data_IF_650872020503
#
_entry.id   IF_650872020503
#
_cell.length_a   1.000
_cell.length_b   1.000
_cell.length_c   1.000
_cell.angle_alpha   90.00
_cell.angle_beta   90.00
_cell.angle_gamma   90.00
#
_symmetry.space_group_name_H-M   'P 1'
#
loop_
_entity.id
_entity.type
_entity.pdbx_description
1 polymer ?
#
# COMPACT_ATOMS: atom_id res chain seq x y z
N UNK A 1 29.79 -9.33 -4.69
CA UNK A 1 28.98 -10.41 -5.52
C UNK A 1 28.36 -11.63 -4.90
N UNK A 2 29.81 -12.49 -4.31
CA UNK A 2 29.71 -13.35 -3.64
C UNK A 2 28.71 -13.85 -2.41
N UNK A 3 28.74 -12.48 -1.94
CA UNK A 3 27.50 -12.18 -0.24
C UNK A 3 25.89 -11.88 -1.23
N UNK A 4 26.00 -11.45 -1.86
CA UNK A 4 24.90 -10.93 -3.00
C UNK A 4 24.13 -12.20 -3.11
N UNK A 5 24.75 -13.37 -3.88
CA UNK A 5 24.29 -14.43 -4.45
C UNK A 5 23.93 -15.42 -3.41
N UNK A 6 24.89 -15.56 -2.04
CA UNK A 6 24.27 -16.33 -1.10
C UNK A 6 23.31 -15.80 -0.37
N UNK A 7 22.58 -14.51 -0.62
CA UNK A 7 21.39 -14.09 -0.24
C UNK A 7 20.62 -14.53 -0.91
N UNK A 8 20.72 -14.14 -2.81
CA UNK A 8 19.53 -14.53 -3.47
C UNK A 8 19.54 -16.05 -3.91
N UNK A 9 20.23 -17.06 -3.09
CA UNK A 9 20.22 -18.43 -3.34
C UNK A 9 19.32 -18.75 -2.18
N UNK A 10 19.64 -18.13 -1.03
CA UNK A 10 18.46 -18.23 0.27
C UNK A 10 17.17 -18.05 -0.03
N UNK A 11 16.86 -16.58 -0.66
CA UNK A 11 15.32 -16.18 -0.62
C UNK A 11 15.23 -17.45 -1.60
N UNK A 12 15.64 -17.66 -2.90
CA UNK A 12 15.53 -18.50 -3.85
C UNK A 12 15.02 -20.44 -3.47
N UNK A 13 15.90 -19.92 -1.93
CA UNK A 13 15.43 -21.30 -1.42
C UNK A 13 14.16 -21.80 -0.57
N UNK A 14 13.52 -20.56 -0.60
CA UNK A 14 11.95 -20.11 0.37
C UNK A 14 11.03 -20.56 -0.40
N UNK A 15 11.15 -20.47 -1.68
CA UNK A 15 10.22 -20.51 -3.23
C UNK A 15 10.61 -22.11 -3.87
N UNK A 16 11.86 -23.11 -3.38
CA UNK A 16 11.82 -24.24 -3.73
C UNK A 16 11.43 -25.43 -2.70
N UNK A 17 10.05 -25.63 -2.66
CA UNK A 17 9.77 -26.53 -1.66
C UNK A 17 10.18 -27.86 -1.82
N UNK A 18 11.49 -28.14 -2.74
CA UNK A 18 12.17 -29.66 -2.69
C UNK A 18 13.25 -29.40 -1.99
N UNK A 19 14.04 -28.34 -1.26
CA UNK A 19 15.07 -28.22 -0.75
C UNK A 19 14.97 -27.52 0.33
N UNK A 20 15.87 -27.93 1.23
CA UNK A 20 15.92 -27.26 2.70
C UNK A 20 16.74 -25.56 2.83
N UNK A 21 15.69 -24.79 3.04
CA UNK A 21 16.06 -23.34 3.09
C UNK A 21 17.57 -23.08 3.88
N UNK A 22 17.45 -24.19 5.82
CA UNK A 22 18.33 -23.90 6.38
C UNK A 22 20.07 -23.63 5.92
N UNK A 23 20.57 -24.38 5.11
CA UNK A 23 21.95 -24.28 4.96
C UNK A 23 21.93 -23.03 3.94
N UNK A 24 21.21 -22.49 2.92
CA UNK A 24 21.39 -21.84 2.53
C UNK A 24 21.51 -20.23 3.53
N UNK A 25 20.02 -19.83 3.92
CA UNK A 25 20.22 -19.35 5.31
C UNK A 25 21.31 -18.81 6.09
N UNK A 26 21.85 -20.21 6.55
CA UNK A 26 23.41 -20.32 7.40
C UNK A 26 24.37 -19.77 6.40
N UNK A 27 24.48 -19.79 5.40
CA UNK A 27 25.80 -19.33 4.29
C UNK A 27 25.30 -18.31 3.60
N UNK A 28 23.81 -17.46 3.97
CA UNK A 28 24.03 -16.06 3.51
C UNK A 28 24.25 -14.96 4.73
N UNK A 29 23.54 -15.85 6.13
CA UNK A 29 23.99 -14.85 7.19
C UNK A 29 25.26 -14.64 7.53
N UNK A 30 25.86 -15.82 7.61
CA UNK A 30 27.78 -15.83 7.60
C UNK A 30 28.32 -14.96 6.22
N UNK A 31 27.81 -14.67 5.56
CA UNK A 31 28.46 -13.92 4.61
C UNK A 31 28.08 -12.22 4.66
N UNK A 32 27.03 -12.32 5.47
CA UNK A 32 26.58 -10.59 5.44
C UNK A 32 26.71 -10.07 6.88
N UNK A 33 27.36 -10.85 7.52
CA UNK A 33 28.07 -11.05 9.20
C UNK A 33 29.12 -11.13 9.22
N UNK A 34 29.92 -10.96 8.04
CA UNK A 34 31.35 -10.92 8.05
C UNK A 34 31.89 -9.41 8.57
N UNK A 35 33.08 -10.09 9.69
CA UNK A 35 33.27 -8.68 10.35
C UNK A 35 33.99 -7.72 9.11
N UNK A 36 34.68 -8.36 8.15
CA UNK A 36 35.44 -7.71 6.85
C UNK A 36 34.52 -7.54 5.60
N UNK A 37 33.51 -7.23 5.89
CA UNK A 37 32.30 -7.40 4.93
C UNK A 37 32.77 -6.18 3.93
N UNK A 38 33.24 -5.91 2.97
CA UNK A 38 33.34 -5.01 1.93
C UNK A 38 32.16 -4.30 1.73
N UNK A 39 32.60 -2.35 2.15
CA UNK A 39 31.60 -1.76 1.43
C UNK A 39 31.34 -1.37 0.18
N UNK A 40 30.39 -2.02 -0.43
CA UNK A 40 30.30 -1.91 -1.68
C UNK A 40 28.71 -2.17 -2.05
N UNK A 41 28.22 -1.10 -3.01
CA UNK A 41 26.85 -1.24 -3.90
C UNK A 41 25.85 -2.64 -3.83
N UNK A 42 26.69 -3.63 -4.15
CA UNK A 42 26.50 -5.14 -3.83
C UNK A 42 26.29 -5.38 -2.76
N UNK A 43 26.90 -5.29 -2.07
CA UNK A 43 26.86 -5.44 -0.55
C UNK A 43 25.54 -5.02 0.20
N UNK A 44 25.53 -3.60 -0.34
CA UNK A 44 24.12 -2.81 -0.14
C UNK A 44 22.83 -3.43 -0.32
N UNK A 45 23.03 -4.01 -1.41
CA UNK A 45 22.02 -4.50 -1.86
C UNK A 45 21.65 -6.21 -1.11
N UNK A 46 22.47 -7.11 -1.12
CA UNK A 46 22.85 -7.78 -0.08
C UNK A 46 22.10 -7.96 1.48
N UNK A 47 22.38 -6.50 1.78
CA UNK A 47 21.77 -6.09 3.09
C UNK A 47 20.41 -6.18 3.37
N UNK A 48 20.13 -5.33 2.00
CA UNK A 48 18.60 -5.06 1.92
C UNK A 48 17.41 -6.08 1.36
N UNK A 49 18.45 -7.05 0.70
CA UNK A 49 17.30 -8.14 0.62
C UNK A 49 17.42 -9.27 1.36
N UNK A 50 18.26 -9.56 2.05
CA UNK A 50 18.33 -10.38 3.10
C UNK A 50 17.42 -9.45 4.44
N UNK A 51 17.80 -8.42 4.99
CA UNK A 51 16.61 -7.91 5.67
C UNK A 51 15.35 -8.13 5.88
N UNK A 52 14.81 -7.62 4.19
CA UNK A 52 13.43 -7.84 3.84
C UNK A 52 13.39 -9.59 3.85
N UNK A 53 13.90 -10.75 3.49
CA UNK A 53 13.06 -11.33 3.76
C UNK A 53 13.42 -12.10 5.37
N UNK A 54 14.28 -11.94 5.93
CA UNK A 54 14.81 -12.24 7.48
C UNK A 54 13.51 -11.22 8.57
N UNK A 55 12.91 -9.93 7.88
CA UNK A 55 11.50 -9.78 8.44
C UNK A 55 10.78 -10.19 8.62
N UNK A 56 10.03 -10.67 7.23
CA UNK A 56 8.92 -12.05 6.75
C UNK A 56 9.03 -13.15 7.30
N UNK A 57 10.48 -13.84 7.73
CA UNK A 57 10.66 -14.64 8.71
C UNK A 57 10.84 -14.68 10.00
N UNK A 58 9.49 -13.50 10.29
CA UNK A 58 9.66 -13.01 11.67
C UNK A 58 10.70 -12.41 12.56
N UNK A 59 11.87 -12.49 11.86
CA UNK A 59 13.10 -12.01 13.00
C UNK A 59 13.17 -10.34 12.37
N UNK A 60 12.14 -9.56 12.70
CA UNK A 60 11.71 -7.91 12.46
C UNK A 60 13.46 -7.17 13.57
N UNK A 61 13.91 -7.67 14.28
CA UNK A 61 14.51 -6.65 14.91
C UNK A 61 15.91 -6.66 14.75
N UNK A 62 16.19 -8.21 13.89
CA UNK A 62 17.69 -8.35 13.66
C UNK A 62 17.25 -8.15 11.89
N UNK A 63 16.42 -7.88 11.27
CA UNK A 63 15.79 -7.84 10.17
C UNK A 63 16.47 -5.89 10.19
N UNK A 64 15.81 -5.40 10.92
CA UNK A 64 15.91 -3.93 11.25
C UNK A 64 17.61 -3.36 11.20
N UNK A 65 18.77 -3.93 11.78
CA UNK A 65 19.81 -3.89 12.57
C UNK A 65 20.37 -3.67 11.03
N UNK A 66 20.05 -5.26 10.13
CA UNK A 66 20.45 -4.94 8.58
C UNK A 66 20.47 -4.06 7.61
N UNK A 67 19.11 -3.90 7.68
CA UNK A 67 18.86 -2.80 6.85
C UNK A 67 19.50 -1.25 7.28
N UNK A 68 19.50 -1.36 8.49
CA UNK A 68 20.11 0.37 9.20
C UNK A 68 22.16 -0.03 8.57
N UNK A 69 22.48 -1.47 8.81
CA UNK A 69 23.81 -1.06 7.97
C UNK A 69 23.11 -1.26 6.76
N UNK A 70 23.08 -1.46 5.97
CA UNK A 70 22.27 -1.10 4.19
C UNK A 70 22.64 0.28 3.93
N UNK A 71 21.49 0.92 4.83
CA UNK A 71 20.98 2.42 4.41
C UNK A 71 22.77 3.12 5.33
N UNK A 72 23.33 3.02 5.86
CA UNK A 72 24.78 3.37 6.81
C UNK A 72 25.91 3.32 5.46
N UNK A 73 26.03 1.97 4.82
CA UNK A 73 26.99 1.87 3.83
C UNK A 73 26.40 2.55 2.20
N UNK A 74 25.33 2.82 2.28
CA UNK A 74 24.89 3.56 0.73
C UNK A 74 25.01 5.00 1.24
N UNK A 75 24.79 5.82 2.14
CA UNK A 75 25.27 7.16 2.71
C UNK A 75 27.22 7.38 2.63
N UNK A 76 27.66 6.26 3.18
CA UNK A 76 28.77 5.64 2.87
C UNK A 76 29.70 6.30 1.65
N UNK A 77 28.80 5.31 1.02
CA UNK A 77 29.50 5.46 -0.62
C UNK A 77 28.58 6.52 -1.46
N UNK A 78 27.70 7.54 -0.94
CA UNK A 78 27.36 8.57 -1.46
C UNK A 78 25.67 8.34 -2.85
N UNK A 79 25.24 7.00 -2.50
CA UNK A 79 24.48 6.51 -3.26
C UNK A 79 23.31 7.12 -3.22
N UNK A 80 22.74 8.36 -2.23
CA UNK A 80 21.79 9.19 -2.87
C UNK A 80 22.56 10.93 -3.17
N UNK A 81 23.22 10.51 -4.13
CA UNK A 81 24.01 11.86 -5.24
C UNK A 81 24.31 11.15 -6.42
N UNK A 82 23.74 12.15 -7.43
CA UNK A 82 23.71 12.35 -8.82
C UNK A 82 25.22 11.41 -9.28
N UNK A 83 26.28 11.47 -8.63
CA UNK A 83 27.57 11.28 -9.12
C UNK A 83 27.64 9.81 -9.28
N UNK A 84 27.15 9.27 -8.13
CA UNK A 84 27.70 7.78 -7.67
C UNK A 84 26.88 6.77 -8.96
N UNK A 85 26.22 6.78 -9.29
CA UNK A 85 25.77 6.41 -10.46
C UNK A 85 27.13 5.83 -11.32
N UNK A 86 27.65 6.97 -12.38
CA UNK A 86 28.60 7.07 -12.96
C UNK A 86 29.76 6.50 -12.52
N UNK A 87 30.12 7.28 -11.12
CA UNK A 87 31.32 6.82 -10.58
C UNK A 87 32.05 5.35 -10.38
N UNK A 88 30.81 4.13 -9.87
CA UNK A 88 29.99 3.15 -10.17
C UNK A 88 29.83 2.38 -11.04
N UNK A 89 29.95 3.12 -12.09
CA UNK A 89 28.53 1.93 -13.51
C UNK A 89 29.82 1.52 -14.25
N UNK A 90 30.80 1.70 -14.09
CA UNK A 90 32.16 1.10 -15.06
C UNK A 90 31.82 1.27 -16.70
N UNK A 91 31.58 2.46 -16.55
CA UNK A 91 30.85 3.06 -18.21
C UNK A 91 30.06 2.18 -18.78
N UNK A 92 29.37 1.46 -17.81
CA UNK A 92 27.92 0.73 -18.28
C UNK A 92 26.93 0.90 -18.18
N UNK A 93 25.91 1.36 -18.83
CA UNK A 93 24.62 2.12 -18.49
C UNK A 93 23.74 1.20 -17.69
N UNK A 94 23.40 0.27 -17.87
CA UNK A 94 23.01 -1.14 -17.11
C UNK A 94 23.37 -0.96 -15.60
N UNK A 95 24.40 -1.14 -15.49
CA UNK A 95 25.31 -0.84 -13.91
C UNK A 95 24.62 0.33 -13.43
N UNK A 96 24.60 1.66 -14.21
CA UNK A 96 24.40 3.05 -13.65
C UNK A 96 23.09 2.93 -13.62
N UNK A 97 22.03 2.46 -14.34
CA UNK A 97 20.94 2.26 -14.05
C UNK A 97 20.82 1.34 -12.55
N UNK A 98 21.14 0.06 -12.84
CA UNK A 98 21.01 -0.26 -11.28
C UNK A 98 21.23 0.09 -10.05
N UNK A 99 22.03 1.08 -9.93
CA UNK A 99 22.49 1.73 -9.07
C UNK A 99 21.67 2.75 -8.96
N UNK A 100 20.78 3.33 -9.61
CA UNK A 100 20.15 4.37 -9.30
C UNK A 100 18.39 3.63 -8.87
N UNK A 101 18.29 2.60 -9.38
CA UNK A 101 17.34 1.65 -8.43
C UNK A 101 17.28 1.09 -6.87
N UNK A 102 18.44 0.54 -7.18
CA UNK A 102 19.15 0.06 -5.35
C UNK A 102 19.01 1.27 -4.73
N UNK A 103 19.38 2.74 -5.08
CA UNK A 103 18.88 3.61 -3.90
C UNK A 103 17.54 4.14 -3.16
N UNK A 104 16.57 4.01 -4.99
CA UNK A 104 15.06 4.18 -4.54
C UNK A 104 14.42 3.09 -4.24
N UNK A 105 14.65 1.84 -4.44
CA UNK A 105 14.21 0.61 -3.57
C UNK A 105 14.80 0.96 -2.63
N UNK A 106 15.95 0.98 -1.81
CA UNK A 106 16.27 1.30 -0.66
C UNK A 106 15.64 1.98 0.16
N UNK A 107 15.54 3.34 -0.43
CA UNK A 107 14.82 4.54 0.03
C UNK A 107 13.12 4.06 0.59
N UNK A 108 12.59 3.08 -0.13
CA UNK A 108 11.08 2.76 -0.38
C UNK A 108 11.01 1.57 0.95
N UNK A 109 12.00 0.66 1.23
CA UNK A 109 11.96 -0.10 2.08
C UNK A 109 12.65 0.25 3.08
N UNK A 110 13.22 1.25 3.82
CA UNK A 110 13.57 1.92 4.65
C UNK A 110 12.45 2.58 5.47
N UNK A 111 11.48 3.22 4.52
CA UNK A 111 10.01 3.94 4.78
C UNK A 111 9.23 2.76 5.12
N UNK A 112 8.89 1.70 4.37
CA UNK A 112 8.18 0.83 4.43
C UNK A 112 8.28 -0.10 5.94
N UNK A 113 9.68 -0.40 6.32
CA UNK A 113 9.94 -0.62 7.54
C UNK A 113 9.57 -0.20 8.97
N UNK A 114 9.47 1.14 8.84
CA UNK A 114 9.33 2.53 9.47
C UNK A 114 7.65 2.12 9.84
N UNK A 115 6.96 2.34 8.57
CA UNK A 115 5.43 2.46 8.83
C UNK A 115 4.70 0.66 9.40
N UNK A 116 5.50 -0.23 8.69
CA UNK A 116 4.98 -1.36 9.00
C UNK A 116 5.03 -2.14 11.23
N UNK A 117 6.43 -1.34 11.54
CA UNK A 117 6.86 -0.90 12.85
C UNK A 117 6.35 0.26 13.58
N UNK A 118 5.40 0.72 12.80
CA UNK A 118 4.45 2.30 13.59
C UNK A 118 5.42 2.91 14.40
N UNK A 119 6.50 3.37 13.42
CA UNK A 119 7.35 4.52 13.86
C UNK A 119 7.45 5.71 12.72
N UNK A 120 7.15 6.74 13.08
CA UNK A 120 7.33 7.68 12.45
C UNK A 120 8.66 8.09 11.88
N UNK A 121 9.80 7.36 12.36
CA UNK A 121 11.24 7.62 11.50
C UNK A 121 11.91 6.59 11.10
N UNK A 122 12.33 6.77 10.19
CA UNK A 122 13.32 6.18 9.43
C UNK A 122 14.62 6.97 8.56
N UNK A 123 15.58 6.02 8.38
CA UNK A 123 17.04 7.12 8.74
C UNK A 123 17.33 7.68 7.10
N UNK A 124 16.42 7.49 6.12
CA UNK A 124 16.80 7.79 4.37
C UNK A 124 15.53 8.97 4.32
N UNK A 125 14.79 9.72 5.66
CA UNK A 125 13.56 10.81 5.72
C UNK A 125 14.46 12.14 5.17
N UNK A 126 15.13 12.37 6.19
CA UNK A 126 15.33 13.64 5.84
C UNK A 126 17.15 13.92 5.00
N UNK A 127 17.21 12.76 4.65
CA UNK A 127 18.74 13.03 3.51
C UNK A 127 18.29 13.49 2.41
N UNK A 128 18.69 14.38 2.16
CA UNK A 128 18.99 15.10 0.33
C UNK A 128 18.88 13.64 -0.66
N UNK A 129 18.51 13.74 -1.84
CA UNK A 129 18.46 12.84 -2.55
C UNK A 129 18.17 13.22 -3.83
N UNK A 130 19.31 13.76 -4.80
CA UNK A 130 20.17 14.11 -5.62
C UNK A 130 20.12 12.80 -6.57
N UNK A 131 19.97 11.73 -6.83
CA UNK A 131 19.87 10.36 -7.86
C UNK A 131 18.72 10.92 -9.27
N UNK A 132 19.30 11.09 -10.47
CA UNK A 132 18.68 10.75 -11.47
C UNK A 132 17.69 9.74 -11.25
N UNK A 133 16.22 10.04 -11.93
CA UNK A 133 15.24 8.84 -11.30
C UNK A 133 15.10 7.31 -12.75
N UNK A 134 14.87 6.70 -12.22
CA UNK A 134 15.02 5.30 -12.78
C UNK A 134 14.39 5.12 -13.88
N UNK A 135 14.86 4.57 -14.82
CA UNK A 135 13.59 4.31 -16.41
C UNK A 135 12.86 3.00 -16.24
N UNK A 136 12.20 2.68 -16.98
CA UNK A 136 10.63 1.73 -16.87
C UNK A 136 11.67 -0.15 -16.85
N UNK A 137 10.82 -0.92 -16.70
CA UNK A 137 11.68 -2.21 -16.66
C UNK A 137 12.03 -2.67 -18.09
N UNK A 138 10.88 -2.78 -18.92
CA UNK A 138 11.37 -3.40 -20.79
C UNK A 138 12.76 -2.15 -20.92
N UNK A 139 13.32 -1.15 -20.59
CA UNK A 139 14.56 -0.29 -20.92
C UNK A 139 15.68 -1.35 -20.31
N UNK A 140 15.42 -1.27 -19.06
CA UNK A 140 16.44 -1.89 -18.16
C UNK A 140 16.97 -3.35 -18.46
N UNK A 141 16.01 -4.07 -18.67
CA UNK A 141 15.57 -6.03 -19.71
C UNK A 141 16.18 -5.90 -20.44
N UNK A 142 16.08 -4.84 -21.43
CA UNK A 142 16.66 -4.96 -23.04
C UNK A 142 17.98 -4.39 -23.08
N UNK A 143 18.47 -3.57 -22.10
CA UNK A 143 20.09 -2.84 -21.98
C UNK A 143 19.93 -1.62 -22.37
N UNK A 144 18.86 -1.25 -23.28
CA UNK A 144 18.87 0.03 -24.42
C UNK A 144 18.18 1.46 -22.88
N UNK A 145 19.38 1.84 -22.45
CA UNK A 145 18.71 2.66 -20.71
C UNK A 145 19.04 3.92 -21.46
N UNK A 146 17.05 4.73 -21.10
CA UNK A 146 17.08 5.88 -22.37
C UNK A 146 17.82 7.20 -21.03
N UNK A 147 18.03 8.50 -22.01
CA UNK A 147 18.35 9.29 -21.19
C UNK A 147 17.70 9.49 -20.33
N UNK A 148 18.41 10.03 -18.66
CA UNK A 148 17.78 10.13 -17.36
C UNK A 148 17.16 11.54 -17.29
N UNK A 149 16.11 11.85 -16.54
CA UNK A 149 15.34 12.66 -16.08
C UNK A 149 15.58 12.32 -14.28
N UNK A 150 14.77 13.78 -13.71
CA UNK A 150 15.02 14.84 -12.56
C UNK A 150 13.78 14.44 -11.74
N UNK A 151 14.38 14.62 -10.90
CA UNK A 151 12.88 14.52 -10.05
C UNK A 151 12.31 15.79 -10.06
N UNK A 152 12.69 16.92 -10.28
CA UNK A 152 12.55 18.20 -10.42
C UNK A 152 11.28 18.27 -11.61
N UNK A 153 12.09 17.99 -12.68
CA UNK A 153 11.84 17.19 -13.93
C UNK A 153 10.15 16.87 -13.83
N UNK A 154 10.30 15.63 -13.34
CA UNK A 154 9.01 15.28 -12.77
C UNK A 154 7.66 15.80 -11.87
N UNK A 155 8.24 16.96 -11.08
CA UNK A 155 7.55 17.48 -9.98
C UNK A 155 6.98 18.80 -10.96
N UNK A 156 6.71 19.26 -12.07
CA UNK A 156 6.75 20.11 -13.36
C UNK A 156 5.50 19.52 -14.50
N UNK A 157 5.59 18.23 -14.13
CA UNK A 157 4.90 16.94 -15.24
C UNK A 157 3.87 17.60 -15.90
N UNK A 158 2.98 17.85 -15.67
CA UNK A 158 1.73 19.18 -15.96
C UNK A 158 1.99 20.09 -16.82
N UNK A 159 3.20 20.14 -17.10
CA UNK A 159 3.55 21.63 -17.80
C UNK A 159 4.23 21.21 -19.13
N UNK A 160 4.60 19.88 -19.45
CA UNK A 160 5.08 19.76 -20.72
C UNK A 160 4.01 19.63 -21.91
N UNK A 161 4.59 19.88 -23.08
CA UNK A 161 3.74 20.07 -24.12
C UNK A 161 3.64 18.42 -24.48
N UNK A 162 4.37 17.69 -23.96
CA UNK A 162 4.10 16.75 -24.22
C UNK A 162 4.08 15.12 -23.55
N UNK A 163 3.16 14.56 -23.00
CA UNK A 163 3.10 13.59 -21.55
C UNK A 163 4.55 12.98 -22.14
N UNK A 164 4.88 12.95 -20.46
CA UNK A 164 6.03 11.79 -20.09
C UNK A 164 5.68 10.78 -19.51
N UNK A 165 6.37 10.18 -19.71
CA UNK A 165 5.86 8.57 -19.37
C UNK A 165 7.29 8.02 -18.51
N UNK A 166 6.98 8.19 -17.08
CA UNK A 166 7.92 7.54 -16.23
C UNK A 166 7.99 6.32 -15.63
N UNK A 167 8.92 5.75 -15.02
CA UNK A 167 8.94 4.41 -14.31
C UNK A 167 7.97 4.42 -13.59
N UNK A 168 7.52 2.58 -13.11
CA UNK A 168 6.70 2.27 -12.24
C UNK A 168 7.40 2.25 -10.89
N UNK A 169 8.55 3.11 -10.90
CA UNK A 169 9.51 2.88 -9.84
C UNK A 169 8.81 4.57 -8.99
N UNK A 170 9.11 5.21 -10.43
CA UNK A 170 8.87 6.87 -10.17
C UNK A 170 7.80 6.98 -9.45
N UNK A 171 6.53 6.70 -10.29
CA UNK A 171 5.26 6.75 -9.07
C UNK A 171 5.28 5.79 -8.06
N UNK A 172 5.97 5.08 -7.86
CA UNK A 172 5.87 4.27 -6.17
C UNK A 172 6.37 5.47 -5.33
N UNK A 173 7.61 6.15 -5.77
CA UNK A 173 8.54 7.02 -5.29
C UNK A 173 7.45 7.98 -4.91
N UNK A 174 6.94 8.69 -5.25
CA UNK A 174 5.57 9.96 -5.41
C UNK A 174 5.08 9.58 -4.38
N UNK A 175 4.19 8.35 -4.21
CA UNK A 175 3.15 7.99 -3.25
C UNK A 175 4.42 7.82 -2.15
N UNK A 176 5.27 7.22 -2.02
CA UNK A 176 6.09 7.35 -0.74
C UNK A 176 6.90 8.93 -0.69
N UNK A 177 6.65 9.77 -0.98
CA UNK A 177 7.39 10.98 -0.80
C UNK A 177 5.85 11.90 -0.34
N UNK A 178 4.47 11.24 -0.64
CA UNK A 178 3.25 11.77 -0.07
C UNK A 178 3.45 11.15 1.58
N UNK A 179 3.69 9.62 1.92
CA UNK A 179 3.86 9.08 3.36
C UNK A 179 5.12 9.95 4.05
N UNK A 180 6.32 10.58 3.32
CA UNK A 180 7.31 11.09 4.12
C UNK A 180 6.80 12.60 4.12
N UNK A 181 5.88 13.09 3.79
CA UNK A 181 5.48 14.01 4.40
C UNK A 181 4.42 14.46 5.58
N UNK A 182 3.69 13.00 5.44
CA UNK A 182 3.09 12.86 6.90
C UNK A 182 3.90 12.60 7.95
N UNK A 183 4.87 11.79 7.69
CA UNK A 183 5.91 11.67 8.99
C UNK A 183 6.57 12.78 9.29
N UNK A 184 7.01 13.57 8.10
CA UNK A 184 7.76 14.95 8.57
C UNK A 184 6.69 15.58 9.26
N UNK A 185 5.10 16.07 8.96
CA UNK A 185 4.62 16.61 9.94
C UNK A 185 4.43 16.10 10.83
N UNK A 186 4.04 14.67 11.21
CA UNK A 186 3.95 14.25 12.43
C UNK A 186 5.05 14.46 13.41
N UNK A 187 6.30 14.56 13.04
CA UNK A 187 7.34 14.85 13.70
C UNK A 187 7.49 15.83 13.95
N UNK A 188 6.97 17.16 13.49
CA UNK A 188 6.88 18.37 13.48
C UNK A 188 5.74 18.88 14.95
N UNK A 189 4.62 18.14 14.27
CA UNK A 189 3.62 18.63 15.14
C UNK A 189 3.25 17.85 15.99
N UNK A 190 3.68 16.81 16.47
CA UNK A 190 3.47 15.35 17.60
C UNK A 190 1.54 14.83 16.96
N UNK A 191 1.14 15.40 16.37
CA UNK A 191 -0.17 14.90 15.90
C UNK A 191 -1.00 15.04 14.25
N UNK A 192 -1.76 14.12 14.33
CA UNK A 192 -2.31 14.08 12.71
C UNK A 192 -3.38 14.76 12.54
N UNK A 193 -3.80 16.25 11.92
CA UNK A 193 -4.64 17.32 11.77
C UNK A 193 -5.74 16.83 10.36
N UNK A 194 -6.23 17.72 10.57
CA UNK A 194 -7.51 17.69 9.08
C UNK A 194 -6.78 18.39 8.04
N UNK A 195 -5.97 19.03 8.65
CA UNK A 195 -4.89 20.12 7.55
C UNK A 195 -3.74 18.97 6.84
N UNK A 196 -3.26 18.46 7.42
CA UNK A 196 -2.81 17.35 7.18
C UNK A 196 -3.08 16.43 6.34
N UNK A 197 -4.38 16.02 6.99
CA UNK A 197 -5.03 14.73 5.90
C UNK A 197 -5.19 15.18 4.31
N UNK A 198 -6.09 17.08 4.45
CA UNK A 198 -6.47 17.98 3.59
C UNK A 198 -5.43 17.76 2.13
N UNK A 199 -4.08 18.36 2.86
CA UNK A 199 -2.66 18.31 1.89
C UNK A 199 -2.69 16.88 1.38
N UNK A 200 -2.61 15.70 2.06
CA UNK A 200 -2.54 14.06 1.39
C UNK A 200 -3.16 13.90 0.71
N UNK A 201 -4.82 14.34 0.50
CA UNK A 201 -5.44 14.03 -0.34
C UNK A 201 -5.53 14.67 -1.82
N UNK A 202 -5.01 16.44 -1.32
CA UNK A 202 -4.73 16.64 -2.74
C UNK A 202 -3.55 16.30 -3.14
N UNK A 203 -2.31 15.37 -3.05
CA UNK A 203 -1.09 15.10 -3.55
C UNK A 203 -1.64 13.83 -3.84
N UNK A 204 -2.10 12.74 -3.62
CA UNK A 204 -2.86 11.82 -3.72
C UNK A 204 -3.75 11.68 -5.11
N UNK A 205 -4.68 12.71 -5.02
CA UNK A 205 -5.69 13.30 -6.18
C UNK A 205 -4.50 13.71 -7.27
N UNK A 206 -3.72 14.73 -7.41
CA UNK A 206 -2.85 14.97 -8.17
C UNK A 206 -1.97 13.73 -8.61
N UNK A 207 -1.70 13.05 -8.00
CA UNK A 207 -0.70 11.66 -7.98
C UNK A 207 -1.76 10.87 -9.50
N UNK A 208 -2.60 10.51 -8.88
CA UNK A 208 -3.99 9.67 -9.63
C UNK A 208 -4.41 10.28 -10.66
N UNK A 209 -4.44 11.31 -10.76
CA UNK A 209 -5.49 12.26 -12.15
C UNK A 209 -4.28 11.96 -13.24
N UNK A 210 -2.90 12.35 -12.76
CA UNK A 210 -1.49 12.70 -13.75
C UNK A 210 -0.87 11.58 -13.89
N UNK A 211 -1.59 10.19 -13.45
CA UNK A 211 -0.93 8.66 -14.04
C UNK A 211 -1.18 8.69 -15.65
N UNK A 212 -0.77 8.02 -16.53
CA UNK A 212 -0.56 7.94 -17.85
C UNK A 212 -1.45 6.66 -17.91
N UNK A 213 -2.19 7.12 -19.10
CA UNK A 213 -3.27 5.46 -19.58
C UNK A 213 -2.55 4.26 -19.33
N UNK A 214 -1.29 3.95 -19.34
CA UNK A 214 -0.51 2.61 -19.36
C UNK A 214 -0.26 2.71 -18.06
N UNK A 215 -0.61 3.34 -17.00
CA UNK A 215 0.33 3.22 -15.34
C UNK A 215 -1.22 3.50 -14.44
N UNK A 216 -2.32 3.22 -14.91
CA UNK A 216 -3.38 3.55 -14.05
C UNK A 216 -3.75 1.90 -13.58
N UNK A 217 -3.71 0.87 -14.90
CA UNK A 217 -4.54 -0.21 -14.18
C UNK A 217 -2.92 -1.45 -14.11
N UNK A 218 -2.43 -1.56 -12.73
CA UNK A 218 -1.45 -2.67 -12.60
C UNK A 218 -1.50 -3.90 -13.52
N UNK A 219 -2.69 -4.46 -14.22
CA UNK A 219 -2.86 -5.52 -15.10
C UNK A 219 -2.58 -4.84 -16.43
N UNK A 220 -1.82 -5.34 -17.09
CA UNK A 220 -1.44 -4.82 -18.43
C UNK A 220 -2.22 -5.52 -19.24
N UNK A 221 -2.26 -5.37 -20.91
CA UNK A 221 -3.15 -6.03 -21.92
C UNK A 221 -2.31 -7.03 -21.93
N UNK A 222 -1.20 -7.26 -21.69
CA UNK A 222 -0.67 -8.76 -22.09
C UNK A 222 -0.53 -9.88 -20.56
N UNK A 223 -1.89 -9.29 -19.51
CA UNK A 223 -1.79 -10.24 -18.76
C UNK A 223 -0.74 -10.64 -17.73
N UNK A 224 0.26 -9.69 -17.72
CA UNK A 224 0.99 -9.33 -16.89
C UNK A 224 0.42 -8.20 -15.69
N UNK A 225 1.31 -8.09 -14.76
CA UNK A 225 0.97 -7.68 -13.81
C UNK A 225 2.26 -6.62 -13.12
N UNK A 226 2.12 -5.46 -13.69
CA UNK A 226 3.17 -4.16 -13.09
C UNK A 226 3.23 -4.65 -11.57
N UNK A 227 4.24 -5.35 -11.06
CA UNK A 227 4.01 -5.00 -9.54
C UNK A 227 4.48 -4.36 -8.50
N UNK A 228 5.43 -3.35 -9.49
CA UNK A 228 6.10 -2.11 -8.92
C UNK A 228 4.42 -0.73 -8.63
N UNK A 229 3.47 -0.89 -9.72
CA UNK A 229 2.38 -0.23 -9.83
C UNK A 229 1.30 -0.52 -8.79
N UNK A 230 1.21 -1.70 -8.54
CA UNK A 230 0.20 -2.51 -7.64
C UNK A 230 0.82 -1.98 -6.57
N UNK A 231 2.00 -2.32 -6.19
CA UNK A 231 2.28 -1.87 -4.77
C UNK A 231 2.29 -0.35 -4.54
N UNK A 232 2.39 0.40 -5.42
CA UNK A 232 2.01 1.96 -5.40
C UNK A 232 0.94 2.34 -5.40
N UNK A 233 -0.31 1.30 -6.11
CA UNK A 233 -1.86 1.93 -5.49
C UNK A 233 -2.29 0.91 -4.25
N UNK A 234 -1.47 0.22 -3.84
CA UNK A 234 -1.60 -0.49 -2.40
C UNK A 234 -0.86 0.36 -1.65
N UNK A 235 0.27 1.25 -1.23
CA UNK A 235 0.55 2.64 -0.63
C UNK A 235 -0.33 3.65 -0.67
N UNK A 236 -1.06 4.20 -2.16
CA UNK A 236 -1.81 4.80 -1.90
C UNK A 236 -3.14 4.77 -1.31
N UNK A 237 -3.99 3.23 -1.22
CA UNK A 237 -4.84 2.88 -0.34
C UNK A 237 -4.41 3.21 1.22
N UNK A 238 -3.59 2.09 1.54
CA UNK A 238 -3.48 2.29 2.98
C UNK A 238 -3.01 3.32 3.77
N UNK A 239 -2.28 4.49 2.76
CA UNK A 239 -1.84 5.62 3.54
C UNK A 239 -3.34 6.56 3.47
N UNK A 240 -4.25 6.22 2.55
CA UNK A 240 -5.86 7.22 2.70
C UNK A 240 -6.60 6.62 3.73
N UNK A 241 -6.38 5.25 3.73
CA UNK A 241 -7.24 4.54 5.15
C UNK A 241 -6.53 5.08 6.22
N UNK A 242 -5.54 5.04 6.60
CA UNK A 242 -4.49 5.06 7.99
C UNK A 242 -4.69 7.19 8.73
N UNK A 243 -4.86 7.34 7.21
CA UNK A 243 -4.87 9.43 7.55
C UNK A 243 -6.62 9.53 7.52
N UNK A 244 -7.85 8.83 7.08
CA UNK A 244 -8.79 8.61 7.39
C UNK A 244 -9.18 8.26 8.46
N UNK A 245 -9.21 7.06 8.03
CA UNK A 245 -9.62 6.37 9.74
C UNK A 245 -9.96 6.47 11.29
N UNK A 246 -9.32 7.39 11.54
CA UNK A 246 -9.40 7.83 13.04
C UNK A 246 -10.18 8.73 13.51
N UNK A 247 -10.61 9.53 11.87
CA UNK A 247 -11.80 10.50 11.96
C UNK A 247 -12.95 9.95 11.26
N UNK A 248 -13.46 8.59 10.98
CA UNK A 248 -14.17 7.85 10.38
C UNK A 248 -15.36 7.46 11.39
N UNK A 249 -16.20 6.76 11.11
CA UNK A 249 -17.24 5.79 12.13
C UNK A 249 -16.57 4.52 12.33
N UNK A 250 -15.20 3.94 11.80
CA UNK A 250 -14.74 2.57 11.74
C UNK A 250 -13.62 2.65 12.70
N UNK A 251 -14.13 2.75 14.34
CA UNK A 251 -13.75 2.42 15.37
C UNK A 251 -12.64 1.05 15.14
N UNK A 252 -11.94 1.28 15.98
CA UNK A 252 -10.86 -0.05 16.44
C UNK A 252 -11.78 -0.38 17.37
N UNK A 253 -10.88 -2.03 17.66
CA UNK A 253 -11.43 -2.98 18.32
C UNK A 253 -10.39 -3.64 19.38
N UNK A 254 -10.57 -4.04 20.66
CA UNK A 254 -9.58 -4.48 21.24
C UNK A 254 -8.49 -5.33 21.09
N UNK A 255 -9.40 -6.46 20.10
CA UNK A 255 -8.42 -7.43 19.61
C UNK A 255 -7.08 -6.72 18.35
N UNK A 256 -7.56 -6.09 17.58
CA UNK A 256 -6.94 -5.31 16.86
C UNK A 256 -5.72 -4.43 17.19
N UNK A 257 -6.33 -3.87 18.65
CA UNK A 257 -5.15 -2.82 19.28
C UNK A 257 -3.89 -3.86 19.76
N UNK A 258 -4.44 -5.39 19.99
CA UNK A 258 -3.62 -6.24 20.45
C UNK A 258 -2.59 -7.12 19.40
N UNK A 259 -2.42 -6.80 18.11
CA UNK A 259 -2.10 -7.55 17.21
C UNK A 259 -0.50 -7.38 17.41
N UNK A 260 0.49 -8.22 16.84
CA UNK A 260 1.51 -8.29 17.17
C UNK A 260 2.32 -8.64 15.27
N UNK A 261 1.74 -9.44 14.85
CA UNK A 261 2.10 -9.80 13.53
C UNK A 261 1.90 -8.02 12.45
N UNK A 262 0.87 -7.60 12.81
CA UNK A 262 0.95 -6.20 11.94
C UNK A 262 0.70 -5.15 13.53
N UNK A 263 0.70 -3.69 13.04
CA UNK A 263 -0.24 -2.97 14.05
C UNK A 263 -0.66 -2.11 12.96
N UNK A 264 -1.90 -1.75 14.05
CA UNK A 264 -2.63 -0.84 14.10
C UNK A 264 -1.70 0.86 14.29
N UNK A 265 -1.95 1.41 13.41
CA UNK A 265 -1.44 3.12 13.55
C UNK A 265 -2.22 3.79 14.99
N UNK A 266 -1.38 4.29 15.68
CA UNK A 266 -1.95 4.75 17.00
C UNK A 266 -2.41 6.18 16.60
N UNK A 267 -3.51 6.42 17.17
CA UNK A 267 -4.70 7.46 16.80
C UNK A 267 -4.14 8.67 17.38
N UNK A 268 -2.64 9.04 17.27
CA UNK A 268 -2.45 10.71 17.75
C UNK A 268 -2.96 12.14 17.10
N UNK A 269 -4.21 11.92 17.34
CA UNK A 269 -5.24 12.41 16.48
C UNK A 269 -6.25 13.55 16.95
N UNK A 270 -6.42 14.85 16.78
CA UNK A 270 -7.34 15.51 17.30
C UNK A 270 -8.51 15.37 16.80
N UNK A 271 -9.81 15.02 18.19
CA UNK A 271 -11.07 14.76 17.05
C UNK A 271 -11.44 15.74 16.57
N UNK A 272 -12.26 15.12 15.44
CA UNK A 272 -12.62 16.21 14.93
C UNK A 272 -14.48 16.59 15.12
N UNK A 273 -14.95 17.49 14.98
CA UNK A 273 -16.68 17.43 15.45
C UNK A 273 -17.61 17.34 14.12
N UNK A 274 -17.10 17.50 12.92
CA UNK A 274 -17.60 17.39 11.87
C UNK A 274 -16.69 16.48 10.97
N UNK A 275 -17.25 16.16 9.65
CA UNK A 275 -17.02 15.67 8.34
C UNK A 275 -16.64 14.24 8.78
N UNK A 276 -17.05 13.98 9.71
CA UNK A 276 -17.18 12.26 9.67
C UNK A 276 -17.28 10.90 8.87
N UNK A 277 -18.77 11.28 8.05
CA UNK A 277 -19.11 10.51 6.78
C UNK A 277 -18.29 10.73 5.74
N UNK A 278 -17.41 11.63 5.57
CA UNK A 278 -16.67 12.02 4.41
C UNK A 278 -15.32 11.41 4.91
N UNK A 279 -14.84 10.74 5.97
CA UNK A 279 -13.55 10.29 6.30
C UNK A 279 -13.94 8.55 6.05
N UNK A 280 -14.93 8.50 6.60
CA UNK A 280 -15.95 7.19 6.52
C UNK A 280 -16.09 6.72 4.82
N UNK A 281 -16.53 7.29 4.10
CA UNK A 281 -16.53 7.00 2.66
C UNK A 281 -14.94 6.67 2.39
N UNK A 282 -13.98 7.69 2.40
CA UNK A 282 -12.74 7.73 1.75
C UNK A 282 -11.83 6.33 2.31
N UNK A 283 -12.24 5.96 3.73
CA UNK A 283 -11.60 4.85 4.22
C UNK A 283 -12.67 3.33 3.67
N UNK A 284 -13.99 3.49 3.54
CA UNK A 284 -14.48 2.67 2.13
C UNK A 284 -13.78 2.39 0.72
N UNK A 285 -13.67 3.66 0.09
CA UNK A 285 -12.99 3.75 -1.01
C UNK A 285 -11.56 3.18 -0.99
N UNK A 286 -10.75 3.13 -0.25
CA UNK A 286 -9.17 2.71 0.35
C UNK A 286 -9.46 1.28 0.44
N UNK A 287 -10.46 0.27 0.84
CA UNK A 287 -10.71 -0.83 1.35
C UNK A 287 -11.05 -1.56 -0.30
N UNK A 288 -11.72 -0.66 -0.97
CA UNK A 288 -12.48 -1.10 -2.28
C UNK A 288 -11.16 -1.12 -3.58
N UNK A 289 -10.28 -0.31 -3.07
CA UNK A 289 -9.11 0.03 -4.47
C UNK A 289 -8.14 -1.55 -4.04
N UNK A 290 -7.98 -1.82 -2.51
CA UNK A 290 -7.43 -2.97 -2.05
C UNK A 290 -8.42 -4.18 -2.29
N UNK A 291 -9.16 -4.12 -2.80
CA UNK A 291 -9.89 -5.36 -3.08
C UNK A 291 -10.08 -5.68 -4.19
N UNK A 292 -9.82 -4.92 -5.46
CA UNK A 292 -9.67 -4.85 -6.76
C UNK A 292 -8.44 -4.96 -6.78
N UNK A 293 -7.30 -4.53 -6.81
CA UNK A 293 -6.29 -5.12 -6.43
C UNK A 293 -5.97 -6.68 -5.93
N UNK A 294 -6.62 -7.59 -4.71
CA UNK A 294 -6.32 -8.99 -5.19
C UNK A 294 -7.54 -9.26 -5.23
N UNK A 295 -8.11 -9.12 -6.22
CA UNK A 295 -9.10 -9.98 -7.25
C UNK A 295 -8.59 -10.31 -8.66
N UNK A 296 -7.53 -9.43 -8.61
CA UNK A 296 -6.54 -9.59 -10.07
C UNK A 296 -6.23 -11.38 -10.18
N UNK A 297 -6.36 -11.75 -10.86
CA UNK A 297 -6.69 -13.50 -10.97
C UNK A 297 -5.15 -13.58 -11.31
N UNK A 298 -4.13 -13.96 -10.40
CA UNK A 298 -2.81 -14.14 -10.53
C UNK A 298 -2.15 -14.69 -9.30
N UNK A 299 -0.78 -15.39 -9.28
CA UNK A 299 -0.21 -16.27 -8.53
C UNK A 299 0.04 -15.48 -6.96
N UNK A 300 -0.40 -15.29 -6.30
CA UNK A 300 -0.13 -14.38 -4.96
C UNK A 300 1.10 -14.46 -4.55
N UNK A 301 1.64 -15.47 -4.49
CA UNK A 301 2.88 -15.81 -3.81
C UNK A 301 4.03 -14.88 -4.89
N UNK A 302 3.74 -14.18 -6.16
CA UNK A 302 4.64 -13.47 -6.77
C UNK A 302 4.26 -11.91 -6.38
N UNK A 303 3.41 -11.78 -5.69
CA UNK A 303 2.91 -10.22 -5.14
C UNK A 303 4.18 -9.79 -4.53
N UNK A 304 4.58 -8.29 -3.76
CA UNK A 304 5.44 -7.86 -2.96
C UNK A 304 4.99 -8.46 -1.64
N UNK A 305 6.27 -9.20 -1.08
CA UNK A 305 5.80 -9.22 0.54
C UNK A 305 5.52 -8.16 1.29
N UNK A 306 5.57 -6.46 1.56
CA UNK A 306 4.82 -5.93 2.09
C UNK A 306 3.68 -6.23 1.75
N UNK A 307 2.77 -6.67 0.66
CA UNK A 307 1.39 -6.34 0.97
C UNK A 307 0.60 -7.15 1.19
N UNK A 308 1.34 -8.32 2.29
CA UNK A 308 0.83 -9.01 3.78
C UNK A 308 0.40 -8.18 4.62
N UNK A 309 1.62 -7.32 4.72
CA UNK A 309 1.24 -6.13 6.36
C UNK A 309 0.14 -5.24 5.25
N UNK A 310 -0.05 -4.43 4.34
CA UNK A 310 -1.29 -3.89 3.87
C UNK A 310 -2.43 -4.32 4.18
N UNK A 311 -2.53 -5.66 3.71
CA UNK A 311 -3.45 -6.20 3.55
C UNK A 311 -3.92 -7.17 5.07
N UNK A 312 -3.27 -7.03 5.83
CA UNK A 312 -3.43 -7.22 7.35
C UNK A 312 -4.39 -5.80 7.83
N UNK A 313 -3.98 -4.82 7.62
CA UNK A 313 -4.41 -3.56 8.43
C UNK A 313 -5.82 -3.33 7.64
N UNK A 314 -6.06 -3.92 6.41
CA UNK A 314 -7.19 -3.35 5.22
C UNK A 314 -8.50 -3.93 5.69
N UNK A 315 -7.72 -5.76 5.81
CA UNK A 315 -8.77 -6.30 6.13
C UNK A 315 -9.43 -6.19 7.96
N UNK A 316 -8.58 -5.62 8.76
CA UNK A 316 -9.18 -4.96 9.68
C UNK A 316 -9.94 -4.28 9.80
N UNK A 317 -9.74 -3.01 8.69
CA UNK A 317 -10.58 -1.77 8.52
C UNK A 317 -11.83 -2.35 7.82
N UNK A 318 -11.83 -3.09 6.95
CA UNK A 318 -13.03 -4.30 6.41
C UNK A 318 -13.82 -4.64 7.81
N UNK A 319 -13.12 -5.62 8.36
CA UNK A 319 -14.07 -6.09 9.57
C UNK A 319 -14.74 -4.67 10.31
N UNK A 320 -14.12 -3.44 10.78
CA UNK A 320 -14.35 -2.27 11.27
C UNK A 320 -15.77 -2.25 10.43
N UNK A 321 -15.29 -2.20 9.18
CA UNK A 321 -17.14 -1.53 8.28
C UNK A 321 -17.97 -2.51 8.61
N UNK A 322 -17.67 -4.22 8.87
CA UNK A 322 -19.30 -5.14 8.94
C UNK A 322 -19.46 -5.08 10.03
N UNK A 323 -18.69 -4.27 11.22
CA UNK A 323 -19.33 -4.78 12.37
C UNK A 323 -20.06 -3.07 12.92
N UNK A 324 -19.62 -2.37 12.40
CA UNK A 324 -20.37 -0.61 12.63
C UNK A 324 -20.93 0.11 12.17
N UNK A 325 -21.16 -0.67 10.66
CA UNK A 325 -22.02 -0.14 9.48
C UNK A 325 -22.95 -0.64 8.29
N UNK A 326 -22.29 -1.89 8.16
CA UNK A 326 -23.24 -2.91 6.83
C UNK A 326 -24.15 -3.75 7.58
N UNK A 327 -24.82 -3.98 6.77
CA UNK A 327 -25.81 -4.54 7.05
C UNK A 327 -26.59 -5.34 5.61
N UNK A 328 -27.20 -6.48 5.58
CA UNK A 328 -27.84 -6.83 4.66
C UNK A 328 -27.04 -7.43 3.28
N UNK A 329 -27.13 -7.05 2.17
CA UNK A 329 -26.26 -7.74 1.38
C UNK A 329 -24.69 -7.01 1.09
N UNK A 330 -24.90 -5.75 1.71
CA UNK A 330 -23.48 -4.68 1.37
C UNK A 330 -22.15 -5.71 2.79
N UNK A 331 -22.87 -5.83 3.80
CA UNK A 331 -22.25 -6.57 4.68
C UNK A 331 -22.21 -8.34 4.25
N UNK A 332 -22.71 -8.68 3.66
CA UNK A 332 -22.32 -10.14 2.85
C UNK A 332 -21.00 -9.63 1.81
N UNK A 333 -21.16 -8.65 1.01
CA UNK A 333 -20.11 -8.31 0.37
C UNK A 333 -18.78 -7.66 0.85
N UNK A 334 -19.20 -7.30 1.65
CA UNK A 334 -17.80 -6.94 3.17
C UNK A 334 -17.03 -8.16 3.45
N UNK A 335 -18.03 -9.29 3.92
CA UNK A 335 -16.98 -10.73 4.00
C UNK A 335 -16.56 -11.12 3.67
N UNK A 336 -17.08 -11.25 1.99
CA UNK A 336 -15.84 -12.10 1.07
C UNK A 336 -14.82 -10.72 0.93
N UNK A 337 -14.90 -9.85 1.11
CA UNK A 337 -13.84 -8.84 0.62
C UNK A 337 -12.69 -9.13 2.26
N UNK A 338 -12.73 -9.52 3.41
CA UNK A 338 -12.35 -10.40 4.13
C UNK A 338 -11.67 -11.78 4.21
N UNK A 339 -12.73 -12.23 3.41
CA UNK A 339 -12.46 -13.93 3.09
C UNK A 339 -11.27 -13.98 2.53
N UNK A 340 -11.11 -13.12 0.85
CA UNK A 340 -10.13 -13.22 0.10
C UNK A 340 -9.03 -12.56 0.79
N UNK A 341 -8.94 -11.15 1.55
CA UNK A 341 -7.96 -10.90 2.36
C UNK A 341 -7.04 -12.15 3.15
N UNK A 342 -7.72 -13.16 4.04
CA UNK A 342 -7.25 -13.77 5.14
C UNK A 342 -6.79 -14.98 3.75
N UNK A 343 -7.66 -15.16 2.24
CA UNK A 343 -7.07 -16.05 1.35
C UNK A 343 -5.38 -15.40 1.13
N UNK A 344 -5.77 -14.92 0.65
CA UNK A 344 -4.35 -14.28 0.40
C UNK A 344 -2.91 -14.26 1.25
N UNK A 345 -3.12 -14.27 2.76
CA UNK A 345 -2.40 -14.07 3.40
C UNK A 345 -2.44 -15.30 3.88
N UNK A 346 -3.21 -16.84 3.72
CA UNK A 346 -2.92 -17.92 4.06
C UNK A 346 -2.20 -18.44 2.78
N UNK A 347 -2.03 -18.05 1.62
CA UNK A 347 -1.34 -18.51 -0.03
C UNK A 347 0.20 -17.36 0.21
N UNK A 348 0.14 -16.34 1.12
CA UNK A 348 1.72 -16.45 1.40
C UNK A 348 2.22 -16.94 2.21
N UNK A 349 1.44 -17.41 3.39
CA UNK A 349 1.67 -18.33 4.54
C UNK A 349 2.25 -19.83 4.55
N UNK A 350 2.28 -20.17 2.87
CA UNK A 350 2.94 -20.96 2.68
C UNK A 350 4.36 -20.49 2.43
N UNK A 351 5.22 -19.41 2.38
CA UNK A 351 6.50 -19.10 2.11
C UNK A 351 7.10 -18.53 3.46
N UNK A 352 6.02 -17.57 3.65
CA UNK A 352 6.93 -16.46 4.96
C UNK A 352 5.79 -16.46 6.52
N UNK A 353 6.64 -17.06 7.45
CA UNK A 353 6.19 -17.45 8.64
C UNK A 353 5.53 -16.20 9.02
N UNK A 354 5.65 -14.67 9.00
CA UNK A 354 4.89 -13.51 9.29
C UNK A 354 3.29 -13.73 8.82
N UNK A 355 3.40 -14.01 7.42
CA UNK A 355 1.88 -14.20 6.98
C UNK A 355 0.97 -15.40 7.75
N UNK A 356 1.34 -16.51 8.32
CA UNK A 356 0.46 -17.33 9.08
C UNK A 356 0.03 -16.77 10.07
N UNK A 357 1.04 -15.55 10.83
CA UNK A 357 0.36 -15.10 12.20
C UNK A 357 -0.25 -14.42 11.85
N UNK A 358 0.04 -12.81 10.61
CA UNK A 358 -0.75 -11.75 10.17
C UNK A 358 -2.17 -12.87 9.66
N UNK A 359 -2.40 -13.65 9.33
CA UNK A 359 -3.77 -14.80 8.73
C UNK A 359 -4.31 -15.20 10.50
N UNK A 360 -3.57 -15.31 11.13
CA UNK A 360 -4.27 -16.18 12.71
C UNK A 360 -4.72 -14.49 13.37
N UNK A 361 -3.81 -13.18 12.92
CA UNK A 361 -4.77 -12.12 14.15
C UNK A 361 -6.10 -11.71 12.84
N UNK A 362 -5.91 -11.80 11.70
CA UNK A 362 -6.75 -10.70 11.23
C UNK A 362 -8.24 -11.81 11.28
N UNK A 363 -7.98 -13.34 11.53
CA UNK A 363 -8.72 -13.67 11.68
C UNK A 363 -9.55 -14.11 13.13
N UNK A 364 -8.85 -13.63 14.05
CA UNK A 364 -9.64 -13.47 15.42
C UNK A 364 -10.11 -12.14 15.53
N UNK A 365 -9.53 -10.90 14.68
CA UNK A 365 -10.65 -9.77 14.70
C UNK A 365 -11.75 -10.00 14.17
N UNK A 366 -11.99 -10.85 13.11
CA UNK A 366 -13.21 -10.73 12.30
C UNK A 366 -14.10 -11.66 13.12
N UNK A 367 -13.50 -13.13 13.97
CA UNK A 367 -14.42 -13.20 14.89
C UNK A 367 -14.97 -12.69 16.46
N UNK A 368 -14.24 -12.20 17.00
CA UNK A 368 -14.68 -11.50 17.82
C UNK A 368 -15.57 -10.26 17.60
N UNK A 369 -15.59 -9.94 16.24
CA UNK A 369 -16.47 -8.42 15.85
C UNK A 369 -17.62 -8.96 14.96
N UNK A 370 -17.40 -10.62 14.68
CA UNK A 370 -18.73 -10.85 14.03
C UNK A 370 -19.78 -11.83 14.79
N UNK A 371 -19.13 -12.61 15.77
CA UNK A 371 -19.69 -13.53 16.65
C UNK A 371 -20.19 -12.19 17.73
N UNK A 372 -19.86 -11.34 18.29
CA UNK A 372 -20.30 -9.84 19.25
C UNK A 372 -22.16 -9.64 18.11
N UNK A 373 -21.82 -9.46 17.32
CA UNK A 373 -23.35 -8.79 16.66
C UNK A 373 -24.37 -10.18 16.30
N UNK A 374 -23.80 -11.48 16.10
CA UNK A 374 -25.26 -12.56 16.39
C UNK A 374 -25.43 -12.30 17.33
N UNK A 375 -24.84 -12.31 18.63
CA UNK A 375 -25.86 -12.59 19.88
C UNK A 375 -26.30 -11.48 20.37
N UNK A 376 -25.79 -10.30 19.67
CA UNK A 376 -27.14 -9.17 20.20
C UNK A 376 -28.27 -9.03 18.96
N UNK A 377 -28.15 -9.80 18.01
CA UNK A 377 -29.31 -10.00 16.94
C UNK A 377 -30.13 -11.04 17.90
N UNK A 378 -29.45 -11.94 18.52
CA UNK A 378 -30.27 -12.80 18.89
C UNK A 378 -31.12 -12.15 20.55
N UNK A 379 -30.64 -11.38 21.31
CA UNK A 379 -30.93 -10.78 22.45
C UNK A 379 -31.96 -9.63 21.90
N UNK A 380 -31.75 -8.82 21.00
CA UNK A 380 -33.09 -7.82 20.09
C UNK A 380 -34.28 -8.87 19.43
N UNK A 381 -33.99 -10.13 18.88
CA UNK A 381 -34.83 -10.47 18.44
C UNK A 381 -35.87 -11.58 19.76
N UNK A 382 -34.71 -12.11 20.43
CA UNK A 382 -35.48 -12.35 22.02
C UNK A 382 -36.18 -11.30 22.96
N UNK A 383 -36.22 -9.84 22.97
CA UNK A 383 -36.76 -8.91 23.17
C UNK A 383 -37.68 -8.60 22.52
N UNK A 384 -38.11 -8.43 21.20
CA UNK A 384 -39.10 -8.66 20.09
C UNK A 384 -40.08 -9.44 19.43
N UNK A 385 -40.37 -10.26 20.26
CA UNK A 385 -40.99 -10.98 19.93
C UNK A 385 -42.80 -11.26 20.84
N UNK A 386 -43.23 -10.15 21.32
CA UNK A 386 -44.23 -10.05 21.99
C UNK A 386 -44.68 -8.77 20.95
N UNK A 387 -44.98 -8.94 19.95
CA UNK A 387 -46.51 -8.19 19.32
C UNK A 387 -46.18 -8.68 17.36
N UNK A 388 -47.41 -9.07 17.54
CA UNK A 388 -48.63 -9.61 16.57
C UNK A 388 -47.56 -9.74 15.03
N UNK A 389 -47.65 -11.13 14.56
CA UNK A 389 -47.37 -12.12 13.39
C UNK A 389 -48.90 -10.94 12.57
N UNK A 390 -47.97 -10.10 11.78
CA UNK A 390 -48.84 -9.39 9.90
C UNK A 390 -48.09 -10.14 8.85
N UNK A 391 -49.17 -10.91 8.61
CA UNK A 391 -48.72 -11.90 6.79
C UNK A 391 -49.10 -10.33 6.17
N UNK A 392 -48.00 -9.71 5.04
CA UNK A 392 -48.39 -9.38 3.98
C UNK A 392 -47.63 -10.72 2.82
N UNK A 393 -48.24 -10.32 1.49
CA UNK A 393 -48.29 -11.42 0.80
C UNK A 393 -47.37 -11.00 -0.10
N UNK A 394 -46.44 -12.08 -0.37
CA UNK A 394 -45.42 -11.51 -1.67
C UNK A 394 -46.38 -11.69 -2.98
N UNK A 395 -46.12 -10.28 -3.52
CA UNK A 395 -45.86 -10.27 -5.42
C UNK A 395 -46.19 -8.74 -5.64
N UNK A 396 -44.80 -8.43 -6.03
CA UNK A 396 -44.77 -7.28 -7.09
C UNK A 396 -43.02 -7.58 -7.57
N UNK A 397 -42.66 -7.90 -8.31
CA UNK A 397 -41.69 -8.25 -9.46
C UNK A 397 -41.49 -7.36 -10.26
N UNK A 398 -40.35 -6.31 -10.21
CA UNK A 398 -39.97 -5.59 -10.99
C UNK A 398 -40.39 -4.42 -11.94
N UNK A 399 -39.87 -2.96 -11.82
CA UNK A 399 -39.97 -2.17 -12.50
C UNK A 399 -38.90 -1.46 -12.44
N UNK A 400 -38.25 -1.02 -13.92
CA UNK A 400 -37.19 -0.57 -14.92
C UNK A 400 -35.83 0.39 -14.43
N UNK A 401 -34.98 -0.22 -14.17
CA UNK A 401 -33.86 0.69 -13.45
C UNK A 401 -33.73 2.09 -15.06
N UNK A 402 -33.86 3.43 -14.40
CA UNK A 402 -33.60 4.49 -15.31
C UNK A 402 -32.21 4.44 -15.94
N UNK A 403 -32.03 4.18 -17.11
CA UNK A 403 -30.81 4.26 -17.51
C UNK A 403 -29.96 5.67 -17.91
N UNK A 404 -30.28 6.76 -16.82
CA UNK A 404 -29.72 7.79 -16.82
C UNK A 404 -28.91 8.03 -15.02
N UNK A 405 -29.21 7.20 -14.38
CA UNK A 405 -28.63 7.02 -12.88
C UNK A 405 -27.51 6.32 -13.35
N UNK A 406 -26.24 6.83 -13.02
CA UNK A 406 -25.03 6.54 -12.49
C UNK A 406 -24.93 5.40 -11.45
N UNK A 407 -25.74 4.23 -11.49
CA UNK A 407 -25.29 2.96 -10.69
C UNK A 407 -24.38 2.43 -11.10
N UNK A 408 -23.03 2.17 -10.36
CA UNK A 408 -22.52 1.44 -10.17
C UNK A 408 -22.61 0.40 -9.60
N UNK A 409 -23.04 -0.65 -10.70
CA UNK A 409 -23.87 -1.78 -10.42
C UNK A 409 -22.83 -3.23 -9.87
N UNK A 410 -21.58 -2.47 -9.71
CA UNK A 410 -20.47 -3.90 -9.22
C UNK A 410 -19.91 -3.29 -7.79
N UNK A 411 -20.44 -1.84 -7.35
CA UNK A 411 -19.77 -1.26 -5.87
C UNK A 411 -21.17 -1.72 -4.62
N UNK A 412 -22.30 -1.86 -5.54
CA UNK A 412 -23.06 -1.99 -4.14
C UNK A 412 -23.81 -1.44 -3.32
N UNK A 413 -22.93 -0.29 -3.26
CA UNK A 413 -22.64 0.99 -2.47
C UNK A 413 -24.36 1.51 -2.78
N UNK A 414 -25.12 1.63 -2.31
CA UNK A 414 -26.57 3.08 -2.41
C UNK A 414 -26.16 4.13 -1.21
N UNK A 415 -25.28 5.46 -1.67
CA UNK A 415 -25.17 6.39 -1.07
C UNK A 415 -26.43 7.10 -0.54
N UNK A 416 -26.79 7.43 0.58
CA UNK A 416 -28.03 8.72 1.12
C UNK A 416 -28.28 9.41 0.09
N UNK A 417 -29.55 9.38 -0.37
CA UNK A 417 -29.76 10.33 -1.01
C UNK A 417 -30.15 12.20 0.09
N UNK A 418 -28.93 12.87 -0.02
CA UNK A 418 -29.28 13.93 0.50
C UNK A 418 -27.64 14.91 0.07
N UNK A 419 -27.63 14.99 -1.07
CA UNK A 419 -26.27 15.40 -1.25
C UNK A 419 -26.72 16.82 -2.51
N UNK A 420 -26.83 17.49 -1.62
CA UNK A 420 -27.24 18.66 -2.15
C UNK A 420 -25.89 19.07 -2.89
N UNK A 421 -25.98 18.67 -4.15
CA UNK A 421 -25.28 19.11 -5.57
C UNK A 421 -25.09 20.88 -5.43
N UNK A 422 -23.89 21.47 -4.40
CA UNK A 422 -23.79 22.85 -4.94
C UNK A 422 -23.01 22.76 -6.77
N UNK A 423 -23.29 22.70 -7.64
CA UNK A 423 -23.20 22.46 -8.86
C UNK A 423 -22.17 24.06 -9.56
N UNK A 424 -21.07 24.05 -9.43
CA UNK A 424 -20.16 24.66 -9.80
C UNK A 424 -20.68 25.13 -11.45
N UNK A 425 -21.44 26.49 -11.61
CA UNK A 425 -21.45 26.61 -12.87
C UNK A 425 -21.01 27.28 -13.53
N UNK A 426 -20.53 26.91 -14.58
CA UNK A 426 -19.32 27.63 -15.73
C UNK A 426 -20.10 28.60 -16.56
N UNK A 427 -20.07 29.81 -16.74
CA UNK A 427 -20.83 30.29 -17.79
C UNK A 427 -20.40 29.73 -19.15
N UNK A 428 -21.38 30.14 -19.31
CA UNK A 428 -21.32 29.51 -21.37
C UNK A 428 -20.95 31.04 -22.20
N UNK A 429 -19.96 30.98 -22.60
CA UNK A 429 -20.19 31.80 -23.52
C UNK A 429 -20.48 32.14 -24.48
N UNK A 430 -21.60 33.00 -25.16
CA UNK A 430 -22.64 33.61 -26.20
C UNK A 430 -21.76 34.51 -26.77
N UNK A 431 -21.64 34.00 -27.98
CA UNK A 431 -21.27 34.81 -29.28
C UNK A 431 -22.22 36.21 -29.71
N UNK A 432 -21.97 37.00 -28.97
CA UNK A 432 -23.54 38.87 -29.58
C UNK A 432 -21.81 39.03 -30.43
N UNK A 433 -22.13 39.65 -31.52
CA UNK A 433 -22.00 40.72 -32.51
C UNK A 433 -22.26 41.77 -32.68
N UNK A 434 -22.02 42.81 -33.29
CA UNK A 434 -22.47 44.26 -33.70
C UNK A 434 -22.04 45.20 -32.30
N UNK A 435 -20.96 46.19 -32.19
CA UNK A 435 -20.83 46.96 -33.27
C UNK A 435 -19.54 47.09 -34.36
#
# INVERSE_FOLDING_TARGET
MITLLSVLEWIGSIYAPWTSSEPYYMAALKAITSPNLARTPFNVQALMLFSLAEFHCDSRVEARKKLSTATAIALELRMNERDFARAYGESDAVLEECWRRTYYILYIVDQHFAVVTNTPFHSLLSISNTVDLPCDDEHFESGNIPPVATWSEYQVREFAEVEVIYSSIVYLYDVAMVIACVMNTFLDTGVVNEALVENCDTKLAIWSSLLPACKKDPLRLDGQIDEVMFMAHMCAAITTSTLHRPFSSLGYCPEEMATRAFLAPSPFTLAPKAGRNAHTARVLRATEIHTKLLAIPCAFEKHNIFTMCITSQLAAVQVSACTYLLDGHALSIAQDRVRLSIGFLNTMATLWPLGKKMAKEVRTIARSSLVGTYTQHTVAMDAGHAVAEIDLPRDEIVWPVDPSAQVDIYSGIVLPIDWDTTAFSYPSLTSSGLV
#
